data_IF_015860726618
#
_entry.id   IF_015860726618
#
_cell.length_a   1.000
_cell.length_b   1.000
_cell.length_c   1.000
_cell.angle_alpha   90.00
_cell.angle_beta   90.00
_cell.angle_gamma   90.00
#
_symmetry.space_group_name_H-M   'P 1'
#
loop_
_entity.id
_entity.type
_entity.pdbx_description
1 polymer ?
#
# COMPACT_ATOMS: atom_id res chain seq x y z
N UNK A 1 -23.80 1.05 -9.15
CA UNK A 1 -23.03 1.08 -10.34
C UNK A 1 -22.28 2.59 -10.38
N UNK A 2 -23.37 4.32 -10.72
CA UNK A 2 -22.87 5.16 -10.69
C UNK A 2 -21.75 6.17 -9.50
N UNK A 3 -22.23 5.44 -8.18
CA UNK A 3 -21.71 5.81 -7.30
C UNK A 3 -19.96 5.09 -6.63
N UNK A 4 -19.95 4.03 -7.06
CA UNK A 4 -18.93 3.70 -7.35
C UNK A 4 -17.69 3.61 -8.01
N UNK A 5 -18.51 4.18 -9.13
CA UNK A 5 -17.42 4.78 -10.08
C UNK A 5 -17.06 6.11 -9.91
N UNK A 6 -17.61 6.86 -9.15
CA UNK A 6 -17.75 8.65 -8.79
C UNK A 6 -16.86 8.54 -7.47
N UNK A 7 -16.84 7.34 -6.65
CA UNK A 7 -16.01 7.15 -5.90
C UNK A 7 -14.33 6.87 -6.12
N UNK A 8 -14.23 5.64 -7.33
CA UNK A 8 -12.89 5.56 -7.80
C UNK A 8 -12.46 6.56 -8.73
N UNK A 9 -12.93 7.34 -8.94
CA UNK A 9 -12.86 8.37 -10.13
C UNK A 9 -12.26 9.53 -8.85
N UNK A 10 -12.37 9.94 -8.04
CA UNK A 10 -12.31 10.49 -6.66
C UNK A 10 -11.18 10.38 -6.03
N UNK A 11 -11.23 9.37 -5.78
CA UNK A 11 -9.80 8.52 -4.98
C UNK A 11 -8.09 8.47 -5.76
N UNK A 12 -8.72 8.44 -7.56
CA UNK A 12 -7.75 8.51 -8.37
C UNK A 12 -7.35 10.41 -9.15
N UNK A 13 -7.99 10.98 -8.71
CA UNK A 13 -7.93 12.47 -8.67
C UNK A 13 -6.79 13.19 -7.45
N UNK A 14 -7.29 12.74 -6.20
CA UNK A 14 -7.06 12.91 -4.83
C UNK A 14 -5.71 12.03 -5.23
N UNK A 15 -5.42 10.61 -5.37
CA UNK A 15 -4.37 9.89 -5.62
C UNK A 15 -2.98 10.74 -6.30
N UNK A 16 -3.21 10.93 -7.79
CA UNK A 16 -2.73 11.85 -8.57
C UNK A 16 -1.94 13.13 -8.06
N UNK A 17 -3.00 13.69 -7.32
CA UNK A 17 -2.75 14.95 -6.24
C UNK A 17 -1.89 14.99 -5.72
N UNK A 18 -1.81 13.91 -4.81
CA UNK A 18 -0.90 13.90 -3.53
C UNK A 18 0.12 13.44 -4.15
N UNK A 19 0.51 12.55 -5.21
CA UNK A 19 1.41 12.19 -6.58
C UNK A 19 2.42 13.40 -6.82
N UNK A 20 1.54 14.58 -7.11
CA UNK A 20 1.89 15.66 -8.19
C UNK A 20 2.85 16.51 -7.26
N UNK A 21 1.88 16.87 -5.86
CA UNK A 21 2.36 17.93 -5.22
C UNK A 21 3.71 17.42 -4.42
N UNK A 22 4.09 15.86 -4.23
CA UNK A 22 5.24 15.30 -3.85
C UNK A 22 4.57 15.69 -2.04
N UNK A 23 3.75 14.97 -2.12
CA UNK A 23 3.23 15.42 -0.94
C UNK A 23 3.70 14.14 -0.37
N UNK A 24 5.31 13.95 0.31
CA UNK A 24 5.70 13.35 1.17
C UNK A 24 4.83 12.61 2.14
N UNK A 25 4.86 11.20 1.64
CA UNK A 25 4.11 10.43 2.09
C UNK A 25 5.19 9.15 2.94
N UNK A 26 6.19 9.81 3.26
CA UNK A 26 7.12 8.68 3.26
C UNK A 26 7.10 8.04 5.17
N UNK A 27 6.28 9.01 5.45
CA UNK A 27 5.63 8.34 7.23
C UNK A 27 5.39 6.99 7.25
N UNK A 28 4.46 7.12 6.58
CA UNK A 28 3.37 5.80 6.46
C UNK A 28 4.04 4.81 5.27
N UNK A 29 4.65 5.51 4.24
CA UNK A 29 5.84 3.83 3.42
C UNK A 29 7.07 4.10 3.83
N UNK A 30 7.82 4.68 4.44
CA UNK A 30 9.01 4.52 4.74
C UNK A 30 9.76 3.52 5.41
N UNK A 31 9.01 2.76 6.16
CA UNK A 31 8.90 1.31 6.81
C UNK A 31 9.15 0.08 5.40
N UNK A 32 8.45 0.56 4.02
CA UNK A 32 8.54 -0.58 3.03
C UNK A 32 9.68 -0.77 2.62
N UNK A 33 10.24 -1.86 2.58
CA UNK A 33 11.85 -2.29 1.94
C UNK A 33 12.65 -1.80 2.97
N UNK A 34 12.60 -1.78 4.74
CA UNK A 34 13.53 -1.61 5.02
C UNK A 34 13.21 -2.53 6.30
N UNK A 35 12.21 -3.31 6.21
CA UNK A 35 11.98 -4.59 7.11
C UNK A 35 12.71 -5.55 6.92
N UNK A 36 13.57 -6.69 7.70
CA UNK A 36 14.40 -7.77 7.55
C UNK A 36 13.72 -8.34 6.79
N UNK A 37 14.50 -9.01 6.05
CA UNK A 37 13.56 -9.82 4.82
C UNK A 37 13.64 -9.30 3.39
N UNK A 38 12.83 -7.73 3.09
CA UNK A 38 12.91 -7.25 1.81
C UNK A 38 14.07 -7.15 1.55
N UNK A 39 13.96 -7.49 0.38
CA UNK A 39 15.42 -7.63 -0.89
C UNK A 39 15.79 -6.54 -1.66
N UNK A 40 16.60 -5.44 -1.65
CA UNK A 40 16.38 -4.78 -2.58
C UNK A 40 18.03 -4.60 -3.67
N UNK A 41 18.09 -5.01 -4.64
CA UNK A 41 19.34 -4.65 -5.31
C UNK A 41 19.15 -3.71 -6.27
N UNK A 42 20.23 -2.86 -5.84
CA UNK A 42 20.38 -1.54 -6.76
C UNK A 42 21.48 -2.09 -7.86
N UNK A 43 21.39 -2.06 -9.02
CA UNK A 43 22.31 -1.72 -10.15
C UNK A 43 22.65 -0.66 -11.50
N UNK A 44 23.02 0.60 -11.12
CA UNK A 44 23.30 1.48 -12.35
C UNK A 44 21.73 2.39 -12.23
N UNK A 45 21.24 1.49 -13.12
CA UNK A 45 19.61 2.26 -13.23
C UNK A 45 18.60 1.53 -12.97
N UNK A 46 18.65 0.24 -12.65
CA UNK A 46 17.53 -0.48 -12.37
C UNK A 46 17.57 -0.61 -10.72
N UNK A 47 16.56 -0.89 -10.19
CA UNK A 47 15.90 -1.05 -8.99
C UNK A 47 15.28 -2.36 -8.63
N UNK A 48 15.50 -2.85 -8.44
CA UNK A 48 15.08 -4.49 -8.16
C UNK A 48 14.77 -4.71 -6.69
N UNK A 49 13.23 -4.59 -6.67
CA UNK A 49 12.65 -4.90 -5.03
C UNK A 49 11.73 -6.20 -5.06
N UNK A 50 12.15 -6.90 -3.85
CA UNK A 50 11.20 -7.84 -3.71
C UNK A 50 11.20 -7.59 -2.04
N UNK A 51 9.58 -7.38 -2.16
CA UNK A 51 8.51 -7.06 -0.42
C UNK A 51 8.55 -8.36 0.25
N UNK A 52 9.51 -9.11 0.53
CA UNK A 52 8.80 -10.78 1.28
C UNK A 52 8.39 -10.02 2.35
N UNK A 53 8.86 -9.59 3.49
CA UNK A 53 8.62 -8.91 4.57
C UNK A 53 7.50 -8.55 4.93
N UNK A 54 7.47 -6.93 3.83
CA UNK A 54 6.58 -6.20 3.67
C UNK A 54 5.29 -6.66 3.30
N UNK A 55 5.61 -7.51 2.45
CA UNK A 55 4.39 -8.09 1.67
C UNK A 55 3.15 -9.06 2.93
N UNK A 56 4.15 -9.89 3.28
CA UNK A 56 3.58 -10.44 4.64
C UNK A 56 3.10 -9.84 5.34
N UNK A 57 3.56 -8.93 6.21
CA UNK A 57 3.09 -7.93 6.76
C UNK A 57 1.74 -7.26 6.93
N UNK A 58 1.76 -6.78 5.30
CA UNK A 58 0.24 -6.46 5.09
C UNK A 58 -0.22 -7.37 5.03
N UNK A 59 0.10 -8.53 4.03
CA UNK A 59 -1.30 -9.76 4.39
C UNK A 59 -1.81 -9.91 5.72
N UNK A 60 -1.20 -9.99 6.84
CA UNK A 60 -1.51 -10.32 7.82
C UNK A 60 -2.50 -9.14 8.33
N UNK A 61 -1.80 -7.96 8.45
CA UNK A 61 -2.58 -7.01 8.79
C UNK A 61 -4.11 -6.85 8.02
N UNK A 62 -4.20 -7.10 7.17
CA UNK A 62 -5.22 -6.92 6.14
C UNK A 62 -6.31 -8.79 6.65
N UNK A 63 -5.79 -9.05 6.27
CA UNK A 63 -6.52 -10.64 6.89
C UNK A 63 -7.19 -10.89 8.00
N UNK A 64 -6.05 -10.25 9.20
CA UNK A 64 -7.02 -9.65 10.84
C UNK A 64 -7.51 -8.70 10.90
N UNK A 65 -7.87 -7.45 10.07
CA UNK A 65 -8.41 -6.30 9.84
C UNK A 65 -10.42 -6.64 9.27
N UNK A 66 -10.12 -8.04 7.97
CA UNK A 66 -11.56 -8.62 7.33
C UNK A 66 -11.98 -9.65 8.73
N UNK A 67 -11.15 -10.48 8.70
CA UNK A 67 -11.71 -11.15 9.86
C UNK A 67 -12.65 -10.78 10.75
N UNK A 68 -11.97 -9.29 11.26
CA UNK A 68 -12.84 -8.82 12.53
C UNK A 68 -14.42 -8.41 11.86
N UNK A 69 -14.38 -8.03 11.05
CA UNK A 69 -15.66 -6.94 10.20
C UNK A 69 -16.15 -8.77 10.33
N UNK A 70 -15.83 -10.28 9.67
CA UNK A 70 -16.89 -10.96 9.51
C UNK A 70 -17.38 -11.88 10.65
N UNK A 71 -17.26 -11.58 11.72
CA UNK A 71 -17.62 -12.00 13.22
C UNK A 71 -18.49 -10.90 12.92
N UNK A 72 -19.03 -9.94 12.69
CA UNK A 72 -19.87 -8.65 13.40
C UNK A 72 -21.21 -8.54 12.59
N UNK A 73 -21.56 -10.21 11.52
CA UNK A 73 -22.91 -10.16 11.12
C UNK A 73 -23.87 -11.31 11.31
N UNK A 74 -24.02 -11.40 12.96
CA UNK A 74 -24.79 -11.65 13.57
C UNK A 74 -25.84 -10.77 13.33
#
# INVERSE_FOLDING_TARGET
MLKFLLSFIFFLVVGGLLLHYKVDLPYLFAWIGKLPGDFIAKKDTTIFYFPITSAAGVAIVISTFFSSFKKNKN
#
